data_IF_871350520073
#
_entry.id   IF_871350520073
#
_cell.length_a   1.000
_cell.length_b   1.000
_cell.length_c   1.000
_cell.angle_alpha   90.00
_cell.angle_beta   90.00
_cell.angle_gamma   90.00
#
_symmetry.space_group_name_H-M   'P 1'
#
loop_
_entity.id
_entity.type
_entity.pdbx_description
1 polymer ?
#
# COMPACT_ATOMS: atom_id res chain seq x y z
N UNK A 1 -10.20 6.49 5.31
CA UNK A 1 -10.75 5.37 4.54
C UNK A 1 -9.71 5.10 4.34
N UNK A 2 -8.82 5.52 3.33
CA UNK A 2 -6.89 4.46 3.26
C UNK A 2 -6.37 4.09 4.36
N UNK A 3 -6.33 5.33 5.25
CA UNK A 3 -5.68 4.74 6.47
C UNK A 3 -6.31 4.32 7.45
N UNK A 4 -7.48 3.88 7.37
CA UNK A 4 -8.17 2.92 8.06
C UNK A 4 -8.13 1.16 7.83
N UNK A 5 -8.36 1.20 6.65
CA UNK A 5 -7.65 -0.26 6.15
C UNK A 5 -6.81 -0.65 6.19
N UNK A 6 -5.70 0.41 5.42
CA UNK A 6 -3.86 0.60 5.97
C UNK A 6 -3.55 -0.46 7.81
N UNK A 7 -4.13 0.70 8.20
CA UNK A 7 -3.97 0.06 9.64
C UNK A 7 -4.47 -0.82 10.30
N UNK A 8 -5.95 -1.71 9.94
CA UNK A 8 -6.49 -2.67 10.09
C UNK A 8 -6.06 -4.33 9.35
N UNK A 9 -5.26 -3.63 8.15
CA UNK A 9 -4.40 -5.13 8.16
C UNK A 9 -3.05 -4.80 8.01
N UNK A 10 -2.16 -3.98 8.66
CA UNK A 10 -1.22 -3.75 9.77
C UNK A 10 -1.19 -4.85 10.75
N UNK A 11 -2.61 -4.35 11.64
CA UNK A 11 -2.41 -4.98 12.23
C UNK A 11 -2.90 -6.35 12.85
N UNK A 12 -3.53 -6.83 11.81
CA UNK A 12 -3.65 -8.49 11.42
C UNK A 12 -2.56 -9.17 10.65
N UNK A 13 -1.82 -8.42 10.01
CA UNK A 13 -0.39 -8.94 10.41
C UNK A 13 0.13 -9.18 11.35
N UNK A 14 0.57 -8.20 12.39
CA UNK A 14 1.22 -8.17 13.33
C UNK A 14 0.50 -9.35 14.15
N UNK A 15 -0.88 -9.40 14.57
CA UNK A 15 -1.37 -11.24 15.11
C UNK A 15 -1.27 -12.50 14.46
N UNK A 16 -0.52 -12.11 13.18
CA UNK A 16 -0.43 -13.55 12.36
C UNK A 16 -1.65 -13.64 11.48
N UNK A 17 -2.46 -12.95 11.74
CA UNK A 17 -3.72 -13.33 11.20
C UNK A 17 -3.05 -13.32 9.55
N UNK A 18 -4.14 -14.35 8.59
CA UNK A 18 -4.14 -13.92 7.06
C UNK A 18 -5.50 -13.34 6.69
N UNK A 19 -5.17 -12.01 6.30
CA UNK A 19 -6.74 -11.42 5.69
C UNK A 19 -7.09 -11.80 4.10
N UNK A 20 -8.84 -12.26 4.32
CA UNK A 20 -9.46 -12.47 3.27
C UNK A 20 -9.94 -11.24 2.83
N UNK A 21 -9.77 -10.63 1.55
CA UNK A 21 -10.44 -9.53 1.17
C UNK A 21 -11.62 -10.20 -0.22
N UNK A 22 -12.38 -9.05 -0.17
CA UNK A 22 -13.44 -9.28 -1.21
C UNK A 22 -14.19 -7.78 -1.56
N UNK A 23 -14.65 -7.67 -2.50
CA UNK A 23 -15.60 -6.57 -3.06
C UNK A 23 -16.96 -6.85 -1.98
N UNK A 24 -17.54 -5.36 -1.37
CA UNK A 24 -18.52 -5.66 -0.25
C UNK A 24 -19.69 -5.32 -1.58
N UNK A 25 -20.43 -6.95 -2.39
CA UNK A 25 -21.41 -6.31 -3.87
C UNK A 25 -22.47 -6.39 -3.03
N UNK A 26 -22.99 -6.27 -2.01
CA UNK A 26 -23.98 -5.57 -1.53
C UNK A 26 -24.12 -4.13 -1.10
N UNK A 27 -22.99 -3.26 -1.06
CA UNK A 27 -23.31 -1.56 -0.79
C UNK A 27 -22.65 -0.85 -1.87
N UNK A 28 -21.98 -1.63 -3.20
CA UNK A 28 -21.49 -0.85 -4.12
C UNK A 28 -22.16 -0.49 -5.18
N UNK A 29 -23.06 0.63 -5.40
CA UNK A 29 -23.58 1.36 -5.98
C UNK A 29 -22.57 1.02 -7.49
N UNK A 30 -23.58 1.30 -8.70
CA UNK A 30 -23.05 0.43 -10.37
C UNK A 30 -21.87 1.94 -10.64
N UNK A 31 -21.63 2.51 -10.04
CA UNK A 31 -21.01 3.82 -10.56
C UNK A 31 -19.04 3.25 -9.31
N UNK A 32 -19.66 2.67 -8.85
CA UNK A 32 -18.29 2.20 -7.83
C UNK A 32 -17.93 1.12 -7.26
N UNK A 33 -18.57 0.25 -9.02
CA UNK A 33 -18.11 -1.36 -8.46
C UNK A 33 -16.94 -1.69 -9.26
N UNK A 34 -15.83 -1.81 -8.04
CA UNK A 34 -14.29 -2.39 -8.73
C UNK A 34 -14.87 -4.15 -9.15
N UNK A 35 -15.29 -3.54 -10.30
CA UNK A 35 -16.01 -5.24 -11.17
C UNK A 35 -14.98 -5.80 -11.17
N UNK A 36 -14.22 -5.97 -10.83
CA UNK A 36 -12.64 -6.88 -10.68
C UNK A 36 -11.74 -7.27 -9.88
N UNK A 37 -11.82 -8.06 -9.06
CA UNK A 37 -10.90 -8.80 -7.93
C UNK A 37 -9.10 -8.05 -8.33
N UNK A 38 -8.73 -8.09 -9.53
CA UNK A 38 -7.51 -7.98 -9.99
C UNK A 38 -7.20 -6.30 -9.57
N UNK A 39 -7.98 -5.24 -9.77
CA UNK A 39 -7.82 -4.18 -9.57
C UNK A 39 -8.13 -3.74 -7.50
N UNK A 40 -8.71 -4.63 -6.76
CA UNK A 40 -8.66 -4.45 -5.55
C UNK A 40 -7.80 -4.82 -5.00
N UNK A 41 -7.16 -6.17 -5.31
CA UNK A 41 -6.07 -6.75 -5.68
C UNK A 41 -4.58 -5.38 -5.69
N UNK A 42 -4.85 -4.68 -6.29
CA UNK A 42 -3.72 -3.60 -7.19
C UNK A 42 -3.73 -2.86 -6.13
N UNK A 43 -4.94 -2.24 -5.37
CA UNK A 43 -4.70 -1.27 -4.60
C UNK A 43 -4.53 -1.92 -3.01
N UNK A 44 -5.15 -3.08 -2.84
CA UNK A 44 -4.45 -3.45 -1.46
C UNK A 44 -3.25 -3.57 -1.37
N UNK A 45 -2.53 -4.00 -2.72
CA UNK A 45 -1.04 -4.26 -2.52
C UNK A 45 -0.24 -2.37 -2.36
N UNK A 46 -0.96 -1.30 -3.02
CA UNK A 46 -0.35 -0.26 -2.34
C UNK A 46 -0.48 0.21 -1.61
N UNK A 47 -0.82 -0.45 -0.63
CA UNK A 47 -1.39 -0.36 1.11
C UNK A 47 -0.35 -0.61 2.28
N UNK A 48 0.53 -2.20 1.37
CA UNK A 48 1.79 -2.80 1.99
C UNK A 48 2.61 -2.14 1.43
N UNK A 49 3.94 -2.68 2.72
CA UNK A 49 5.19 -2.19 2.61
C UNK A 49 5.68 -3.20 1.27
N UNK A 50 6.71 -3.25 0.58
CA UNK A 50 6.86 -3.78 -0.58
C UNK A 50 6.86 -5.31 -0.53
N UNK A 51 5.21 -5.52 -0.68
CA UNK A 51 4.17 -6.90 -1.21
C UNK A 51 5.00 -6.93 -2.80
N UNK A 52 5.09 -8.41 -2.54
CA UNK A 52 4.49 -9.13 -3.87
C UNK A 52 3.09 -9.11 -4.25
N UNK A 53 2.70 -8.77 -5.64
CA UNK A 53 1.46 -9.56 -5.91
C UNK A 53 1.45 -10.39 -6.80
N UNK A 54 0.65 -11.47 -6.80
CA UNK A 54 0.83 -12.61 -7.43
C UNK A 54 -0.72 -12.86 -7.75
N UNK A 55 -1.01 -12.67 -8.88
CA UNK A 55 -2.55 -12.84 -9.72
C UNK A 55 -2.58 -14.60 -10.43
N UNK A 56 -3.58 -15.26 -9.76
CA UNK A 56 -3.57 -16.70 -10.37
C UNK A 56 -4.51 -16.70 -11.07
N UNK A 57 -4.16 -16.94 -12.67
CA UNK A 57 -5.14 -17.26 -13.41
C UNK A 57 -5.06 -18.90 -14.27
N UNK A 58 -6.17 -18.78 -15.10
CA UNK A 58 -6.43 -19.84 -15.68
C UNK A 58 -4.97 -20.18 -17.45
N UNK A 59 -4.22 -19.06 -16.94
CA UNK A 59 -3.17 -19.39 -18.23
C UNK A 59 -1.77 -19.20 -17.35
N UNK A 60 -0.58 -19.54 -18.41
CA UNK A 60 0.52 -19.80 -17.24
C UNK A 60 1.05 -18.24 -17.74
N UNK A 61 1.05 -17.07 -18.25
CA UNK A 61 1.18 -15.34 -17.53
C UNK A 61 1.03 -14.85 -19.15
N UNK A 62 1.44 -13.92 -19.75
CA UNK A 62 1.55 -13.11 -20.53
C UNK A 62 2.35 -13.67 -21.79
N UNK A 63 1.75 -13.77 -23.00
CA UNK A 63 2.18 -14.59 -24.06
C UNK A 63 2.45 -13.45 -25.08
N UNK A 64 3.39 -13.89 -26.02
CA UNK A 64 3.83 -12.91 -27.19
C UNK A 64 2.78 -12.93 -28.57
N UNK A 65 1.68 -13.70 -28.22
CA UNK A 65 0.56 -13.79 -29.22
C UNK A 65 -0.66 -14.61 -28.48
N UNK A 66 -1.43 -14.89 -29.20
CA UNK A 66 -2.51 -16.15 -28.58
C UNK A 66 -1.59 -17.74 -27.99
N UNK A 67 -2.19 -17.74 -26.95
CA UNK A 67 -1.93 -18.82 -26.43
C UNK A 67 -2.33 -20.43 -26.75
N UNK A 68 -2.95 -20.11 -27.62
CA UNK A 68 -3.92 -21.92 -28.78
C UNK A 68 -2.89 -21.42 -29.83
N UNK A 69 -2.50 -20.52 -30.55
CA UNK A 69 -1.31 -20.72 -31.52
C UNK A 69 -0.07 -21.34 -31.45
N UNK A 70 0.32 -22.38 -31.96
CA UNK A 70 1.53 -23.25 -32.41
C UNK A 70 2.56 -22.10 -32.97
N UNK A 71 3.49 -22.01 -31.69
CA UNK A 71 4.64 -21.08 -31.35
C UNK A 71 4.51 -19.58 -30.92
N UNK A 72 3.55 -19.69 -29.82
CA UNK A 72 3.31 -18.38 -28.95
C UNK A 72 4.12 -19.01 -27.66
N UNK A 73 4.98 -17.84 -27.73
CA UNK A 73 5.76 -17.93 -26.29
C UNK A 73 5.30 -17.04 -25.01
N UNK A 74 5.58 -17.67 -24.03
CA UNK A 74 5.39 -17.32 -22.48
C UNK A 74 6.30 -15.91 -22.49
N UNK A 75 6.14 -14.87 -22.08
CA UNK A 75 6.94 -13.69 -21.59
C UNK A 75 7.31 -14.13 -20.24
N UNK A 76 8.76 -14.09 -19.86
CA UNK A 76 9.17 -14.59 -18.65
C UNK A 76 9.25 -13.27 -17.96
N UNK A 77 9.55 -12.12 -18.67
CA UNK A 77 9.99 -11.05 -17.88
C UNK A 77 9.44 -9.87 -18.31
N UNK A 78 9.00 -8.74 -17.93
CA UNK A 78 8.33 -7.44 -18.61
C UNK A 78 9.00 -6.29 -17.47
N UNK A 79 9.72 -5.38 -17.69
CA UNK A 79 10.98 -4.29 -17.19
C UNK A 79 10.43 -3.66 -17.42
N UNK A 80 9.22 -3.01 -18.00
CA UNK A 80 8.60 -1.33 -17.48
C UNK A 80 7.38 -1.92 -18.55
N UNK A 81 6.46 -1.37 -18.43
CA UNK A 81 4.77 -1.21 -18.84
C UNK A 81 5.15 -0.39 -19.95
N UNK A 82 4.45 -0.79 -21.20
CA UNK A 82 4.35 0.41 -22.51
C UNK A 82 2.43 -0.48 -22.98
N UNK A 83 2.27 0.59 -24.25
CA UNK A 83 0.78 0.22 -24.18
C UNK A 83 0.85 -0.86 -25.61
N UNK A 84 2.20 -1.23 -25.73
CA UNK A 84 2.00 -2.50 -26.79
C UNK A 84 1.37 -3.72 -26.06
N UNK A 85 2.00 -3.70 -24.96
CA UNK A 85 1.47 -4.77 -24.05
C UNK A 85 0.21 -5.04 -24.03
N UNK A 86 -0.66 -4.12 -24.11
CA UNK A 86 -1.97 -4.32 -23.74
C UNK A 86 -2.28 -4.60 -25.37
N UNK A 87 -2.13 -4.60 -26.26
CA UNK A 87 -2.00 -5.20 -27.81
C UNK A 87 -1.86 -6.68 -27.77
N UNK A 88 -0.97 -7.18 -27.32
CA UNK A 88 -1.05 -8.49 -26.59
C UNK A 88 -1.82 -9.35 -26.05
N UNK A 89 -2.56 -8.37 -24.78
CA UNK A 89 -3.61 -8.56 -24.09
C UNK A 89 -5.23 -9.29 -25.04
N UNK A 90 -5.12 -8.36 -25.80
CA UNK A 90 -6.24 -8.43 -27.55
C UNK A 90 -6.26 -9.38 -28.16
N UNK A 91 -5.21 -9.74 -28.33
CA UNK A 91 -4.58 -11.00 -29.31
C UNK A 91 -4.54 -12.39 -28.74
N UNK A 92 -4.72 -12.36 -27.12
CA UNK A 92 -5.05 -13.68 -26.33
C UNK A 92 -6.10 -14.04 -25.39
N UNK A 93 -7.34 -13.82 -26.09
CA UNK A 93 -8.46 -13.78 -25.78
C UNK A 93 -9.40 -15.15 -26.05
N UNK A 94 -8.98 -15.59 -24.52
CA UNK A 94 -9.39 -17.27 -24.43
C UNK A 94 -11.28 -17.03 -23.96
N UNK A 95 -11.59 -18.29 -24.94
CA UNK A 95 -13.05 -18.33 -25.15
C UNK A 95 -13.68 -18.31 -23.45
N UNK A 96 -13.28 -18.50 -22.35
CA UNK A 96 -13.97 -19.15 -21.14
C UNK A 96 -14.03 -18.01 -19.89
N UNK A 97 -13.64 -16.99 -20.11
CA UNK A 97 -12.81 -15.78 -18.62
C UNK A 97 -14.18 -14.96 -18.84
N UNK A 98 -14.91 -14.18 -17.81
CA UNK A 98 -15.49 -12.83 -17.82
C UNK A 98 -14.61 -11.76 -17.25
N UNK A 99 -13.46 -12.00 -16.45
CA UNK A 99 -11.94 -11.19 -16.65
C UNK A 99 -10.51 -11.65 -17.29
N UNK A 100 -10.38 -10.76 -18.34
CA UNK A 100 -9.89 -11.18 -19.44
C UNK A 100 -8.02 -10.89 -18.60
N UNK A 101 -7.31 -10.96 -19.76
CA UNK A 101 -6.37 -10.97 -19.81
C UNK A 101 -5.65 -9.17 -19.76
N UNK A 102 -6.89 -8.55 -20.14
CA UNK A 102 -6.23 -6.84 -19.75
C UNK A 102 -6.39 -6.41 -18.95
N UNK A 103 -7.70 -7.20 -17.97
CA UNK A 103 -8.08 -6.78 -16.04
C UNK A 103 -7.05 -7.01 -15.48
N UNK A 104 -6.26 -7.94 -15.87
CA UNK A 104 -5.17 -8.28 -15.12
C UNK A 104 -3.55 -7.32 -15.66
N UNK A 105 -3.74 -6.98 -16.90
CA UNK A 105 -2.66 -6.12 -17.10
C UNK A 105 -3.26 -5.01 -16.63
N UNK A 106 -4.55 -3.87 -16.34
CA UNK A 106 -4.73 -2.71 -15.80
C UNK A 106 -4.40 -2.87 -14.30
N UNK A 107 -5.29 -4.15 -13.73
CA UNK A 107 -4.16 -4.49 -11.84
C UNK A 107 -2.41 -4.71 -12.06
N UNK A 108 -1.83 -5.08 -13.00
CA UNK A 108 -0.38 -4.95 -13.40
C UNK A 108 0.28 -3.86 -13.54
N UNK A 109 -0.54 -2.35 -13.86
CA UNK A 109 -0.45 -1.09 -14.63
C UNK A 109 -0.35 -0.64 -13.25
N UNK A 110 -1.82 -0.85 -11.97
CA UNK A 110 -1.56 -0.19 -10.99
C UNK A 110 -0.73 -0.27 -10.45
N UNK A 111 0.15 -1.69 -10.03
CA UNK A 111 0.67 -1.84 -8.93
C UNK A 111 2.21 -1.56 -9.50
N UNK A 112 2.57 -1.75 -10.31
CA UNK A 112 3.85 -1.41 -11.21
C UNK A 112 4.20 0.00 -11.29
N UNK A 113 3.17 0.51 -10.86
CA UNK A 113 3.18 2.19 -11.13
C UNK A 113 3.29 2.99 -9.53
N UNK A 114 2.92 2.02 -8.72
CA UNK A 114 3.00 2.26 -7.47
C UNK A 114 4.91 1.68 -7.03
N UNK A 115 5.54 1.58 -7.62
CA UNK A 115 6.72 0.84 -7.84
C UNK A 115 6.72 -0.96 -6.95
N UNK A 116 5.92 -1.53 -6.83
CA UNK A 116 5.45 -3.00 -6.75
C UNK A 116 5.71 -3.97 -7.80
N UNK A 117 6.08 -5.21 -7.46
CA UNK A 117 5.87 -6.12 -8.64
C UNK A 117 4.92 -7.02 -8.75
N UNK A 118 4.32 -8.24 -9.74
CA UNK A 118 3.89 -8.45 -10.36
C UNK A 118 4.21 -9.70 -10.49
N UNK A 119 3.44 -10.95 -10.26
CA UNK A 119 3.17 -11.69 -11.22
C UNK A 119 2.00 -12.28 -11.74
N UNK A 120 1.71 -12.78 -12.51
CA UNK A 120 0.88 -13.64 -13.28
C UNK A 120 1.49 -15.01 -13.71
N UNK A 121 0.66 -15.90 -13.05
CA UNK A 121 0.89 -17.43 -12.99
C UNK A 121 -0.28 -18.19 -12.97
N UNK A 122 -0.34 -19.38 -13.71
CA UNK A 122 -1.49 -20.87 -13.69
C UNK A 122 -1.36 -21.06 -12.04
N UNK A 123 -2.56 -20.42 -11.78
CA UNK A 123 -3.40 -21.23 -10.18
C UNK A 123 -3.86 -22.50 -10.35
N UNK A 124 -4.02 -23.24 -11.62
CA UNK A 124 -4.21 -24.84 -11.71
C UNK A 124 -2.52 -25.29 -11.39
N UNK A 125 -1.29 -25.10 -11.44
CA UNK A 125 -0.07 -25.80 -11.37
C UNK A 125 -0.36 -26.06 -9.80
N UNK A 126 0.25 -26.87 -9.07
CA UNK A 126 0.33 -27.59 -8.21
C UNK A 126 2.00 -26.96 -7.14
N UNK A 127 1.29 -26.43 -6.14
CA UNK A 127 2.72 -25.41 -5.48
C UNK A 127 2.72 -24.44 -6.28
N UNK A 128 2.51 -23.56 -7.23
CA UNK A 128 2.58 -22.58 -7.82
C UNK A 128 3.39 -21.32 -6.94
N UNK A 129 2.52 -21.10 -5.81
CA UNK A 129 3.25 -20.05 -4.87
C UNK A 129 4.63 -20.21 -4.11
N UNK A 130 4.85 -22.12 -3.83
CA UNK A 130 5.77 -22.16 -3.21
C UNK A 130 6.88 -22.31 -4.57
N UNK A 131 6.75 -22.64 -5.67
CA UNK A 131 7.55 -22.14 -6.45
C UNK A 131 7.99 -20.95 -6.84
N UNK A 132 7.30 -20.14 -7.28
CA UNK A 132 7.37 -18.28 -7.32
C UNK A 132 7.92 -18.23 -5.80
N UNK A 133 8.21 -18.74 -4.77
CA UNK A 133 8.64 -17.83 -3.41
C UNK A 133 10.46 -18.54 -3.55
N UNK A 134 10.27 -20.05 -4.16
CA UNK A 134 11.56 -20.90 -4.65
C UNK A 134 12.32 -19.61 -5.55
N UNK A 135 12.29 -18.99 -6.10
CA UNK A 135 13.13 -18.13 -7.03
C UNK A 135 12.99 -18.92 -8.52
N UNK A 136 11.51 -20.14 -8.28
CA UNK A 136 11.81 -20.70 -10.31
C UNK A 136 11.40 -19.90 -11.02
N UNK A 137 11.24 -19.47 -12.30
CA UNK A 137 11.25 -18.90 -13.28
C UNK A 137 9.52 -19.76 -13.83
N UNK A 138 8.33 -18.55 -13.03
CA UNK A 138 6.82 -19.60 -12.68
C UNK A 138 6.28 -17.80 -13.80
N UNK A 139 5.49 -18.30 -14.81
CA UNK A 139 4.72 -17.13 -15.41
C UNK A 139 5.65 -15.96 -15.73
N UNK A 140 4.63 -15.01 -15.80
CA UNK A 140 5.24 -13.20 -15.93
C UNK A 140 5.67 -12.47 -14.82
N UNK A 141 7.09 -12.15 -15.10
CA UNK A 141 7.39 -11.24 -13.96
C UNK A 141 7.14 -9.86 -14.26
N UNK A 142 6.26 -8.88 -13.82
CA UNK A 142 6.24 -7.31 -14.20
C UNK A 142 7.15 -6.99 -13.11
N UNK A 143 7.97 -6.24 -13.34
CA UNK A 143 8.89 -4.98 -12.68
C UNK A 143 8.20 -3.94 -12.33
N UNK A 144 8.11 -3.29 -10.72
CA UNK A 144 7.35 -2.16 -10.63
C UNK A 144 8.72 -1.20 -11.33
N UNK A 145 8.34 0.71 -11.07
CA UNK A 145 9.51 1.35 -11.68
C UNK A 145 10.02 1.49 -10.10
N UNK A 146 11.27 0.64 -9.65
CA UNK A 146 12.15 0.66 -8.42
C UNK A 146 12.01 1.90 -8.51
N UNK A 147 11.81 2.48 -7.36
CA UNK A 147 12.68 3.84 -7.16
C UNK A 147 12.59 3.22 -5.60
N UNK A 148 13.92 3.92 -4.79
CA UNK A 148 14.33 3.70 -3.49
C UNK A 148 13.29 3.96 -2.58
N UNK A 149 12.07 4.55 -2.69
CA UNK A 149 11.15 4.57 -1.45
C UNK A 149 9.73 4.39 -2.46
N UNK A 150 9.36 3.48 -1.21
CA UNK A 150 7.70 3.09 -1.47
C UNK A 150 7.03 4.30 -2.16
N UNK A 151 6.28 4.03 -3.01
CA UNK A 151 5.35 5.16 -3.92
C UNK A 151 4.24 6.34 -2.41
N UNK A 152 3.54 5.38 -2.11
CA UNK A 152 3.02 6.14 -0.63
C UNK A 152 4.14 6.69 0.18
N UNK A 153 5.08 6.79 0.77
CA UNK A 153 5.99 7.39 1.08
C UNK A 153 6.22 8.06 0.46
N UNK A 154 7.05 8.36 -0.80
CA UNK A 154 6.95 9.23 -1.52
C UNK A 154 5.83 10.62 -2.08
N UNK A 155 4.71 10.00 -2.21
CA UNK A 155 3.41 10.51 -1.77
C UNK A 155 3.25 11.46 -0.43
N UNK A 156 3.43 10.97 0.56
CA UNK A 156 4.01 11.75 1.69
C UNK A 156 4.74 12.16 2.13
N UNK A 157 5.94 12.04 2.06
CA UNK A 157 7.46 12.95 1.89
C UNK A 157 7.62 13.56 1.20
N UNK A 158 7.29 14.03 0.20
CA UNK A 158 7.53 14.95 -1.13
C UNK A 158 6.71 15.34 -2.03
N UNK A 159 5.32 14.77 -2.04
CA UNK A 159 4.06 15.34 -2.73
C UNK A 159 3.13 16.39 -2.42
N UNK A 160 2.80 15.75 -1.29
CA UNK A 160 1.49 16.49 -0.26
C UNK A 160 1.75 17.57 0.60
N UNK A 161 1.59 18.17 0.54
CA UNK A 161 1.93 19.90 1.17
C UNK A 161 0.96 19.55 3.04
N UNK A 162 1.90 19.29 3.80
CA UNK A 162 1.04 19.22 5.10
C UNK A 162 0.03 20.21 5.57
N UNK A 163 -0.69 19.58 6.29
CA UNK A 163 -2.09 20.50 6.76
C UNK A 163 -1.65 20.73 8.04
N UNK A 164 -0.77 20.55 8.76
CA UNK A 164 -0.08 20.97 10.27
C UNK A 164 0.72 20.25 10.85
N UNK A 165 1.32 20.47 11.71
CA UNK A 165 2.97 20.02 12.19
C UNK A 165 2.41 19.64 13.61
N UNK A 166 3.37 18.96 13.54
CA UNK A 166 3.85 18.34 15.21
C UNK A 166 5.45 18.69 15.31
N UNK A 167 5.30 19.67 16.72
CA UNK A 167 6.97 20.10 17.50
C UNK A 167 7.27 18.62 18.36
N UNK A 168 8.37 18.34 18.28
CA UNK A 168 8.31 17.03 19.13
C UNK A 168 9.73 16.86 19.79
N UNK A 169 9.58 16.33 21.10
CA UNK A 169 11.28 16.71 21.74
C UNK A 169 12.23 15.86 21.19
N UNK A 170 13.66 15.59 21.86
CA UNK A 170 14.12 15.53 21.24
C UNK A 170 14.06 13.77 21.40
N UNK A 171 13.58 13.25 22.51
CA UNK A 171 13.51 11.33 22.49
C UNK A 171 12.44 11.15 21.83
N UNK A 172 11.26 11.79 21.12
CA UNK A 172 10.54 11.52 20.29
C UNK A 172 11.15 11.36 18.92
N UNK A 173 11.76 12.57 18.33
CA UNK A 173 12.72 13.02 17.34
C UNK A 173 13.58 11.39 17.06
N UNK A 174 14.40 11.13 18.34
CA UNK A 174 15.36 10.11 18.19
C UNK A 174 14.81 8.86 17.77
N UNK A 175 13.84 8.56 18.75
CA UNK A 175 12.53 7.42 18.40
C UNK A 175 12.46 7.50 16.27
N UNK A 176 11.60 8.33 16.15
CA UNK A 176 10.72 8.20 15.20
C UNK A 176 12.37 8.09 13.99
N UNK A 177 13.14 9.18 13.90
CA UNK A 177 14.01 9.27 13.18
C UNK A 177 15.36 7.73 12.89
N UNK A 178 15.92 7.37 14.20
CA UNK A 178 16.79 6.55 14.64
C UNK A 178 16.28 5.48 14.72
N UNK A 179 15.13 5.11 15.20
CA UNK A 179 14.63 3.86 15.92
C UNK A 179 13.70 3.32 14.94
N UNK A 180 13.05 4.12 14.18
CA UNK A 180 11.79 3.51 13.58
C UNK A 180 10.71 3.20 13.63
N UNK A 181 10.03 3.91 15.28
CA UNK A 181 9.33 3.71 16.33
C UNK A 181 8.07 4.54 15.84
N UNK A 182 7.11 4.63 16.03
CA UNK A 182 5.59 5.36 16.06
C UNK A 182 5.62 6.41 16.47
N UNK A 183 4.83 7.48 16.30
CA UNK A 183 4.86 8.55 17.41
C UNK A 183 4.01 8.24 18.29
N UNK A 184 4.17 8.52 19.96
CA UNK A 184 3.37 8.43 20.65
C UNK A 184 3.06 9.73 21.22
N UNK A 185 1.77 10.39 21.63
CA UNK A 185 1.32 11.68 22.12
C UNK A 185 2.26 12.12 22.70
N UNK A 186 3.28 11.56 24.09
CA UNK A 186 3.63 11.48 24.86
C UNK A 186 5.34 12.27 24.56
N UNK A 187 5.37 12.35 23.34
CA UNK A 187 6.36 12.89 22.20
C UNK A 187 6.42 14.50 21.61
N UNK A 188 4.80 14.80 21.73
CA UNK A 188 4.16 16.07 21.05
C UNK A 188 4.29 17.03 22.05
N UNK A 189 5.23 18.60 21.71
CA UNK A 189 5.35 19.43 23.13
C UNK A 189 3.90 20.53 22.12
N UNK A 190 3.98 20.46 20.93
CA UNK A 190 3.06 21.52 20.57
C UNK A 190 2.37 21.21 18.96
N UNK A 191 1.08 21.02 18.61
CA UNK A 191 0.04 20.96 17.39
C UNK A 191 -0.27 22.17 16.96
N UNK A 192 0.24 22.75 15.45
CA UNK A 192 0.43 23.65 14.49
C UNK A 192 -0.59 23.40 13.33
N UNK A 193 -1.73 24.64 13.02
CA UNK A 193 -2.51 23.98 12.13
C UNK A 193 -3.94 23.52 12.14
N UNK A 194 -4.84 23.25 11.15
CA UNK A 194 -6.34 22.20 11.47
C UNK A 194 -5.67 21.26 10.40
N UNK A 195 -6.35 20.07 10.47
CA UNK A 195 -6.27 18.61 10.14
C UNK A 195 -7.22 17.73 10.89
N UNK A 196 -7.62 17.10 9.65
CA UNK A 196 -8.08 15.97 9.94
C UNK A 196 -7.16 14.30 10.02
N UNK A 197 -8.08 13.42 10.89
CA UNK A 197 -7.45 12.13 10.73
C UNK A 197 -7.19 11.33 9.36
N UNK A 198 -6.21 11.31 9.15
CA UNK A 198 -5.37 10.79 7.78
C UNK A 198 -4.85 11.57 6.72
N UNK A 199 -4.69 13.00 7.23
CA UNK A 199 -4.47 13.86 6.69
C UNK A 199 -2.94 13.71 7.17
N UNK A 200 -1.69 14.18 5.83
CA UNK A 200 -0.65 14.46 6.34
C UNK A 200 -0.08 15.59 7.24
N UNK A 201 0.93 15.51 8.29
CA UNK A 201 1.38 16.30 9.13
C UNK A 201 2.81 16.25 8.98
N UNK A 202 3.51 17.05 9.26
CA UNK A 202 5.07 17.51 8.98
C UNK A 202 5.52 17.20 10.70
N UNK A 203 6.46 16.93 10.87
CA UNK A 203 7.04 16.24 11.98
C UNK A 203 8.56 17.14 12.20
N UNK A 204 8.34 18.39 13.33
CA UNK A 204 9.69 19.33 13.24
C UNK A 204 10.36 18.82 14.91
N UNK A 205 12.00 19.16 14.90
CA UNK A 205 12.10 18.78 16.49
C UNK A 205 11.82 20.41 16.96
N UNK A 206 12.60 20.92 18.43
CA UNK A 206 12.50 21.75 18.80
C UNK A 206 12.97 23.03 18.22
N UNK A 207 13.62 22.85 17.31
CA UNK A 207 14.31 24.03 16.62
C UNK A 207 12.81 24.83 15.43
N UNK A 208 12.18 23.64 14.90
CA UNK A 208 11.50 23.85 14.11
C UNK A 208 11.71 23.26 12.80
N UNK A 209 12.71 22.94 12.94
CA UNK A 209 13.44 21.83 11.49
C UNK A 209 12.51 20.70 11.23
N UNK A 210 12.07 20.55 10.01
CA UNK A 210 11.13 19.34 9.42
C UNK A 210 12.14 18.30 9.26
N UNK A 211 12.13 17.17 9.33
CA UNK A 211 12.66 15.84 9.88
C UNK A 211 12.04 14.98 9.18
N UNK A 212 10.32 14.29 9.52
CA UNK A 212 10.06 14.19 9.13
C UNK A 212 8.66 14.23 8.05
N UNK A 213 7.33 13.57 7.79
CA UNK A 213 5.95 13.64 7.81
C UNK A 213 5.30 12.49 7.88
N UNK A 214 3.90 12.52 8.20
CA UNK A 214 3.46 10.93 8.56
C UNK A 214 1.45 11.36 8.22
N UNK A 215 0.82 10.33 8.51
CA UNK A 215 -0.83 10.03 8.34
C UNK A 215 -0.90 10.46 10.03
N UNK A 216 -1.27 11.34 10.45
CA UNK A 216 -2.09 11.16 11.76
C UNK A 216 -3.30 10.50 12.24
N UNK A 217 -3.16 9.77 12.90
CA UNK A 217 -4.96 8.98 13.58
C UNK A 217 -5.64 9.74 14.40
N UNK A 218 -5.24 11.12 14.95
CA UNK A 218 -6.25 11.86 15.57
C UNK A 218 -6.19 13.34 14.71
N UNK A 219 -7.58 14.12 14.60
CA UNK A 219 -7.72 15.43 14.34
C UNK A 219 -6.78 16.67 15.52
N UNK A 220 -6.77 17.77 14.67
CA UNK A 220 -5.96 18.87 15.24
C UNK A 220 -6.50 18.91 16.63
N UNK A 221 -7.65 18.99 16.84
CA UNK A 221 -8.37 19.02 18.57
C UNK A 221 -7.92 17.71 18.98
N UNK A 222 -8.21 16.66 18.89
CA UNK A 222 -8.03 15.22 19.59
C UNK A 222 -6.36 15.76 19.86
N UNK A 223 -5.19 16.13 19.22
CA UNK A 223 -4.00 15.88 18.86
C UNK A 223 -3.62 16.79 20.09
N UNK A 224 -4.05 18.34 20.28
CA UNK A 224 -4.10 18.95 21.05
C UNK A 224 -4.50 18.56 22.69
N UNK A 225 -5.46 18.17 22.47
CA UNK A 225 -5.97 17.63 24.16
C UNK A 225 -4.98 16.32 24.79
N UNK A 226 -3.83 15.45 23.41
CA UNK A 226 -3.46 14.32 23.83
C UNK A 226 -2.03 14.61 23.84
N UNK A 227 -1.51 15.76 23.78
CA UNK A 227 -0.15 16.25 23.63
C UNK A 227 0.52 15.60 24.90
N UNK A 228 1.71 15.50 24.74
CA UNK A 228 2.37 15.30 26.15
C UNK A 228 2.13 14.03 27.04
N UNK A 229 0.53 13.26 26.66
CA UNK A 229 -0.31 12.49 27.81
C UNK A 229 0.41 11.05 27.04
N UNK A 230 0.68 10.33 28.25
CA UNK A 230 0.98 8.76 28.06
C UNK A 230 -0.20 8.36 27.46
N UNK A 231 -0.24 6.84 26.80
CA UNK A 231 -1.07 5.76 26.08
C UNK A 231 -2.27 5.84 27.21
N UNK A 232 -2.02 5.38 28.20
CA UNK A 232 -3.23 5.22 29.38
C UNK A 232 -3.99 5.80 29.63
N UNK A 233 -3.37 7.33 29.51
CA UNK A 233 -4.43 8.62 29.75
C UNK A 233 -5.40 9.11 28.23
N UNK A 234 -4.93 8.54 27.27
CA UNK A 234 -5.69 9.15 25.75
C UNK A 234 -6.91 8.58 26.19
N UNK A 235 -7.86 6.90 26.85
CA UNK A 235 -8.59 6.94 26.58
C UNK A 235 -9.81 7.53 27.55
N UNK A 236 -8.81 8.16 28.76
CA UNK A 236 -9.73 9.17 29.82
C UNK A 236 -10.09 10.50 29.62
N UNK A 237 -9.59 11.02 28.14
CA UNK A 237 -9.96 12.16 27.75
C UNK A 237 -10.30 11.99 26.59
N UNK A 238 -10.48 11.48 25.41
CA UNK A 238 -10.90 10.99 24.39
C UNK A 238 -12.01 10.18 23.86
N UNK A 239 -12.23 9.45 25.03
CA UNK A 239 -12.95 7.64 25.42
C UNK A 239 -12.14 6.96 24.88
N UNK A 240 -12.98 5.42 24.35
CA UNK A 240 -12.87 4.63 23.76
C UNK A 240 -12.06 4.87 22.64
N UNK A 241 -10.26 4.67 22.37
CA UNK A 241 -9.92 4.83 21.07
C UNK A 241 -9.15 4.11 20.24
N UNK A 242 -9.36 3.53 19.34
CA UNK A 242 -8.36 2.40 18.77
C UNK A 242 -7.25 2.27 18.54
N UNK A 243 -6.13 3.56 18.85
CA UNK A 243 -5.11 3.76 18.26
C UNK A 243 -4.25 4.24 19.32
N UNK A 244 -2.74 4.06 19.58
CA UNK A 244 -2.29 3.95 20.54
C UNK A 244 -1.41 5.34 20.50
N UNK A 245 -1.02 5.00 18.78
CA UNK A 245 0.35 5.97 18.89
C UNK A 245 -0.61 6.99 17.97
N UNK A 246 -0.01 8.47 17.77
CA UNK A 246 -0.62 9.43 17.17
C UNK A 246 0.03 9.13 15.65
N UNK A 247 0.97 8.97 15.22
CA UNK A 247 1.02 8.00 13.76
C UNK A 247 2.27 6.93 14.13
N UNK A 248 1.73 5.97 13.39
CA UNK A 248 2.29 4.86 13.05
C UNK A 248 3.90 4.62 12.31
N UNK A 249 4.79 4.12 12.63
CA UNK A 249 5.96 3.73 11.88
C UNK A 249 5.68 3.69 10.62
N UNK A 250 4.55 2.98 10.06
CA UNK A 250 4.07 2.41 8.57
C UNK A 250 3.47 3.14 8.29
N UNK A 251 3.38 4.65 8.87
CA UNK A 251 2.42 5.61 8.35
C UNK A 251 3.42 6.71 8.47
N UNK A 252 4.47 6.76 8.68
CA UNK A 252 5.68 7.71 8.60
C UNK A 252 6.50 7.56 7.81
N UNK A 253 7.38 8.69 7.12
CA UNK A 253 8.62 9.04 6.39
C UNK A 253 9.89 10.17 6.60
N UNK A 254 10.62 9.28 7.06
CA UNK A 254 11.83 10.41 7.52
C UNK A 254 12.24 11.12 5.95
N UNK A 255 12.61 12.58 6.29
CA UNK A 255 12.72 13.07 5.07
C UNK A 255 13.91 14.17 4.70
N UNK A 256 14.99 13.66 6.16
CA UNK A 256 16.23 14.02 6.15
C UNK A 256 17.47 12.87 6.06
#
# INVERSE_FOLDING_TARGET
RYLNVRNTLNTLFEYKVVPIINENDTVSIAEIKFGDNDQLAAMVTGLMDSPLLVILSVVAGLYDGDPAKSGSKLIPLVVSWDEALRTLAVESKSARGTGGMQSKLDAVRIATAVGEDVIIADGTQPRVLDEILSGKDIGTLFLGKHKSVPAWKRWIGFTVKPKGRFRLDAGARRAVEHQGKSLLAAGIKSVVGEFARGEVVALEDEHGDEFARGLTNFDSRETRLVAGKKTADIAKVLGDVPYAEVIHRDNLVVTV
#
